data_IF_745822442190
#
_entry.id   IF_745822442190
#
_cell.length_a   1.000
_cell.length_b   1.000
_cell.length_c   1.000
_cell.angle_alpha   90.00
_cell.angle_beta   90.00
_cell.angle_gamma   90.00
#
_symmetry.space_group_name_H-M   'P 1'
#
loop_
_entity.id
_entity.type
_entity.pdbx_description
1 polymer ?
#
# COMPACT_ATOMS: atom_id res chain seq x y z
N UNK A 1 15.84 -29.47 -9.13
CA UNK A 1 16.01 -30.54 -8.27
C UNK A 1 16.87 -29.44 -7.17
N UNK A 2 18.17 -28.85 -7.70
CA UNK A 2 19.10 -28.19 -6.44
C UNK A 2 18.04 -26.83 -5.84
N UNK A 3 17.15 -26.30 -6.71
CA UNK A 3 16.77 -25.28 -5.70
C UNK A 3 15.44 -25.61 -4.60
N UNK A 4 15.21 -27.06 -4.88
CA UNK A 4 14.00 -27.22 -4.32
C UNK A 4 14.28 -27.53 -2.83
N UNK A 5 16.22 -28.37 -3.17
CA UNK A 5 16.71 -29.01 -2.24
C UNK A 5 17.11 -27.50 -1.07
N UNK A 6 17.26 -26.57 -1.82
CA UNK A 6 17.73 -25.06 -1.18
C UNK A 6 16.45 -24.96 -0.61
N UNK A 7 15.28 -24.75 -0.59
CA UNK A 7 14.03 -23.94 -0.12
C UNK A 7 13.90 -25.18 1.11
N UNK A 8 13.92 -26.46 0.91
CA UNK A 8 14.09 -27.46 2.19
C UNK A 8 14.96 -27.17 3.33
N UNK A 9 16.34 -26.92 2.97
CA UNK A 9 17.72 -26.34 3.68
C UNK A 9 17.29 -25.78 4.58
N UNK A 10 16.47 -24.46 3.64
CA UNK A 10 16.23 -23.03 4.49
C UNK A 10 14.72 -23.32 5.35
N UNK A 11 13.91 -24.32 4.62
CA UNK A 11 12.57 -24.55 5.73
C UNK A 11 13.21 -25.54 7.07
N UNK A 12 14.34 -26.23 7.21
CA UNK A 12 14.86 -27.22 8.18
C UNK A 12 15.78 -26.51 9.05
N UNK A 13 16.10 -25.08 8.63
CA UNK A 13 17.12 -24.79 9.83
C UNK A 13 16.52 -23.21 10.46
N UNK A 14 14.69 -23.32 9.89
CA UNK A 14 13.90 -22.95 11.15
C UNK A 14 13.51 -23.27 12.41
N UNK A 15 13.40 -24.95 12.24
CA UNK A 15 13.32 -25.52 13.73
C UNK A 15 14.69 -25.26 14.67
N UNK A 16 15.44 -24.97 14.10
CA UNK A 16 17.13 -24.92 14.80
C UNK A 16 16.99 -23.30 15.63
N UNK A 17 15.75 -22.40 15.75
CA UNK A 17 16.29 -21.11 15.80
C UNK A 17 15.54 -20.88 17.05
N UNK A 18 14.86 -22.06 17.69
CA UNK A 18 14.41 -21.53 19.35
C UNK A 18 15.02 -21.74 20.50
N UNK A 19 16.74 -22.65 19.61
CA UNK A 19 17.43 -23.05 20.68
C UNK A 19 18.87 -21.88 20.58
N UNK A 20 18.74 -20.89 19.44
CA UNK A 20 19.78 -20.06 19.40
C UNK A 20 19.16 -18.57 20.03
N UNK A 21 18.06 -18.58 20.24
CA UNK A 21 17.31 -17.22 21.09
C UNK A 21 18.40 -16.47 21.98
N UNK A 22 19.24 -17.38 22.43
CA UNK A 22 19.54 -16.42 23.47
C UNK A 22 20.91 -15.67 23.38
N UNK A 23 21.62 -16.24 21.54
CA UNK A 23 22.22 -15.17 21.02
C UNK A 23 21.98 -13.61 21.07
N UNK A 24 20.53 -13.51 20.87
CA UNK A 24 20.12 -12.13 20.63
C UNK A 24 20.47 -11.19 21.90
N UNK A 25 20.84 -9.77 21.85
CA UNK A 25 21.19 -9.12 22.90
C UNK A 25 19.57 -8.70 23.76
N UNK A 26 19.18 -8.79 24.86
CA UNK A 26 18.21 -8.76 25.62
C UNK A 26 17.31 -7.96 25.61
N UNK A 27 17.73 -6.64 25.03
CA UNK A 27 16.77 -6.06 24.12
C UNK A 27 16.01 -6.44 23.42
N UNK A 28 16.74 -7.11 22.22
CA UNK A 28 16.14 -7.36 20.47
C UNK A 28 15.34 -8.21 21.31
N UNK A 29 15.78 -8.97 22.08
CA UNK A 29 14.49 -9.86 22.60
C UNK A 29 13.38 -9.34 23.31
N UNK A 30 13.70 -8.77 24.19
CA UNK A 30 12.46 -7.72 24.83
C UNK A 30 11.58 -7.11 23.53
N UNK A 31 12.49 -6.09 22.48
CA UNK A 31 10.94 -5.21 21.84
C UNK A 31 10.64 -6.43 20.98
N UNK A 32 11.43 -7.53 20.41
CA UNK A 32 10.55 -8.40 19.52
C UNK A 32 9.79 -9.87 20.43
N UNK A 33 10.07 -10.34 20.92
CA UNK A 33 9.50 -11.30 21.63
C UNK A 33 8.49 -11.72 22.82
N UNK A 34 8.60 -10.54 23.44
CA UNK A 34 7.99 -10.39 24.82
C UNK A 34 6.88 -9.47 24.50
N UNK A 35 5.72 -10.71 24.43
CA UNK A 35 3.92 -10.01 24.23
C UNK A 35 4.16 -9.41 25.56
N UNK A 36 3.98 -7.71 25.48
CA UNK A 36 3.43 -6.79 26.12
C UNK A 36 1.92 -7.08 26.00
N UNK A 37 1.14 -6.99 26.59
CA UNK A 37 -0.25 -6.93 26.72
C UNK A 37 -0.88 -5.84 27.69
N UNK A 38 0.16 -5.11 28.12
CA UNK A 38 -0.24 -3.84 28.72
C UNK A 38 -0.41 -2.60 28.03
N UNK A 39 -1.44 -2.12 28.00
CA UNK A 39 -1.82 -0.55 27.13
C UNK A 39 -0.83 0.50 27.64
N UNK A 40 0.53 0.04 27.81
CA UNK A 40 1.32 1.13 27.80
C UNK A 40 2.23 1.59 26.35
N UNK A 41 3.24 2.49 26.58
CA UNK A 41 3.78 3.30 25.03
C UNK A 41 4.69 2.23 24.65
N UNK A 42 4.57 1.93 23.91
CA UNK A 42 5.66 0.68 22.88
C UNK A 42 6.62 2.14 22.05
N UNK A 43 7.91 1.14 22.04
CA UNK A 43 8.70 1.82 20.71
C UNK A 43 9.22 0.60 20.15
N UNK A 44 9.59 0.41 18.76
CA UNK A 44 10.03 -0.97 18.20
C UNK A 44 10.80 -0.26 16.99
N UNK A 45 12.02 -0.10 16.85
CA UNK A 45 12.76 -0.43 15.74
C UNK A 45 12.93 -1.34 14.51
N UNK A 46 12.52 -1.16 13.59
CA UNK A 46 12.62 -2.24 12.58
C UNK A 46 13.57 -2.03 11.57
N UNK A 47 14.37 -2.96 10.95
CA UNK A 47 14.76 -3.37 9.51
C UNK A 47 14.02 -2.76 8.76
N UNK A 48 14.18 -2.28 8.00
CA UNK A 48 12.87 -2.12 6.71
C UNK A 48 13.59 -3.27 5.45
N UNK A 49 12.79 -3.76 5.26
CA UNK A 49 13.32 -5.06 3.92
C UNK A 49 11.70 -5.20 3.28
N UNK A 50 12.27 -5.15 2.34
CA UNK A 50 10.80 -4.63 1.00
C UNK A 50 11.57 -5.22 -0.43
N UNK A 51 10.44 -5.93 -0.80
CA UNK A 51 10.76 -6.05 -2.28
C UNK A 51 9.45 -5.78 -3.57
N UNK A 52 9.68 -5.01 -4.36
CA UNK A 52 8.75 -5.46 -5.47
C UNK A 52 9.32 -5.14 -7.01
N UNK A 53 8.61 -5.43 -7.66
CA UNK A 53 9.10 -5.40 -8.99
C UNK A 53 9.64 -3.92 -9.18
N UNK A 54 8.99 -2.82 -9.28
CA UNK A 54 9.61 -1.85 -8.94
C UNK A 54 10.58 -1.24 -8.30
N UNK A 55 10.73 -1.67 -7.33
CA UNK A 55 12.33 -1.30 -6.30
C UNK A 55 13.25 -2.23 -6.38
N UNK A 56 13.20 -3.15 -6.76
CA UNK A 56 13.90 -4.53 -6.36
C UNK A 56 14.07 -4.69 -4.97
N UNK A 57 15.03 -4.99 -4.45
CA UNK A 57 15.29 -5.20 -2.89
C UNK A 57 15.51 -3.38 -2.30
N UNK A 58 14.52 -3.39 -1.37
CA UNK A 58 14.62 -1.85 -0.94
C UNK A 58 14.88 -2.39 0.81
N UNK A 59 16.00 -2.07 1.19
CA UNK A 59 16.40 -2.22 2.75
C UNK A 59 16.52 -0.63 3.26
N UNK A 60 16.51 -0.89 4.78
CA UNK A 60 16.49 0.70 5.47
C UNK A 60 16.35 0.26 6.63
N UNK A 61 15.44 1.36 7.69
CA UNK A 61 15.26 1.28 8.96
C UNK A 61 13.69 1.56 9.45
N UNK A 62 12.85 1.56 9.93
CA UNK A 62 11.47 2.16 10.25
C UNK A 62 11.30 2.01 11.90
N UNK A 63 10.45 3.30 12.80
CA UNK A 63 10.64 3.24 13.91
C UNK A 63 8.86 3.57 14.21
N UNK A 64 8.12 2.91 15.05
CA UNK A 64 6.99 2.75 15.62
C UNK A 64 6.99 3.26 16.95
N UNK A 65 5.96 4.13 16.82
CA UNK A 65 5.74 4.72 18.48
C UNK A 65 4.25 3.60 18.63
N UNK A 66 3.84 3.12 19.63
CA UNK A 66 2.41 2.85 19.86
C UNK A 66 1.97 3.43 21.13
N UNK A 67 0.62 3.65 21.61
CA UNK A 67 0.07 4.55 22.91
C UNK A 67 -1.17 4.40 22.90
N UNK A 68 -1.93 4.44 23.29
CA UNK A 68 -3.17 4.61 23.58
C UNK A 68 -3.75 5.83 24.64
N UNK A 69 -4.52 7.05 24.21
CA UNK A 69 -4.71 7.87 24.28
C UNK A 69 -5.82 8.02 25.49
N UNK A 70 -6.35 6.83 25.94
CA UNK A 70 -7.02 6.24 27.12
C UNK A 70 -6.48 4.52 27.20
N UNK A 71 -5.88 4.63 28.28
CA UNK A 71 -5.68 2.97 29.23
C UNK A 71 -6.56 2.44 29.73
N UNK A 72 -7.90 3.38 30.12
CA UNK A 72 -8.74 2.35 30.45
C UNK A 72 -10.23 2.19 29.98
N UNK A 73 -10.15 2.80 28.85
CA UNK A 73 -10.87 2.51 27.85
C UNK A 73 -10.46 1.31 26.88
N UNK A 74 -11.05 0.07 27.27
CA UNK A 74 -10.78 -1.11 26.68
C UNK A 74 -11.45 -0.54 24.57
N UNK A 75 -12.12 0.04 24.26
CA UNK A 75 -12.54 -0.02 22.88
C UNK A 75 -11.49 1.23 22.32
N UNK A 76 -10.88 2.11 22.79
CA UNK A 76 -10.30 3.05 22.12
C UNK A 76 -8.92 2.36 21.66
N UNK A 77 -8.85 2.61 19.63
CA UNK A 77 -7.93 2.28 18.89
C UNK A 77 -6.36 2.42 19.59
N UNK A 78 -5.43 1.80 18.95
CA UNK A 78 -4.35 2.11 19.29
C UNK A 78 -3.90 3.53 18.36
N UNK A 79 -3.44 4.60 18.91
CA UNK A 79 -2.67 5.65 18.21
C UNK A 79 -0.91 5.31 17.84
N UNK A 80 -0.44 5.80 16.53
CA UNK A 80 1.13 5.50 16.50
C UNK A 80 1.59 6.56 15.82
N UNK A 81 3.05 6.54 15.81
CA UNK A 81 3.40 7.10 14.78
C UNK A 81 4.66 6.28 14.31
N UNK A 82 4.57 6.30 13.43
CA UNK A 82 5.45 5.38 11.99
C UNK A 82 5.89 6.40 11.38
N UNK A 83 7.61 6.25 11.27
CA UNK A 83 8.30 6.89 10.46
C UNK A 83 9.23 6.01 9.48
N UNK A 84 9.95 5.98 8.28
CA UNK A 84 10.59 4.84 7.85
C UNK A 84 11.52 6.12 6.71
N UNK A 85 12.63 5.14 6.29
CA UNK A 85 13.74 5.87 5.59
C UNK A 85 14.21 4.59 5.23
N UNK A 86 14.47 4.49 3.76
CA UNK A 86 14.53 3.23 2.93
C UNK A 86 15.60 4.00 1.47
N UNK A 87 16.31 3.12 1.36
CA UNK A 87 16.89 3.20 -0.02
C UNK A 87 16.77 1.33 -1.10
N UNK A 88 16.59 1.70 -2.22
CA UNK A 88 16.49 0.42 -2.89
C UNK A 88 17.40 0.11 -3.64
N UNK A 89 17.85 -1.06 -4.33
CA UNK A 89 18.54 -1.82 -5.55
C UNK A 89 18.62 -0.80 -6.83
N UNK A 90 17.47 -0.39 -7.77
CA UNK A 90 16.80 0.72 -8.47
C UNK A 90 17.69 2.46 -7.87
N UNK A 91 17.79 2.08 -7.02
CA UNK A 91 18.60 3.93 -6.76
C UNK A 91 17.34 5.01 -6.05
N UNK A 92 16.27 4.11 -5.74
CA UNK A 92 15.40 4.82 -5.08
C UNK A 92 15.57 5.66 -3.70
N UNK A 93 15.07 6.49 -3.03
CA UNK A 93 15.24 6.77 -1.49
C UNK A 93 13.37 7.21 -1.25
N UNK A 94 12.96 6.63 -0.36
CA UNK A 94 11.56 6.75 0.54
C UNK A 94 12.36 7.51 1.64
N UNK A 95 11.68 8.60 2.69
CA UNK A 95 11.16 8.57 3.63
C UNK A 95 9.78 9.33 3.90
N UNK A 96 9.07 8.77 4.60
CA UNK A 96 7.88 8.88 4.94
C UNK A 96 7.64 9.32 6.62
N UNK A 97 6.68 10.03 6.94
CA UNK A 97 6.29 10.02 8.90
C UNK A 97 4.75 10.16 8.50
N UNK A 98 4.28 8.68 9.50
CA UNK A 98 2.82 8.46 8.99
C UNK A 98 2.68 8.79 10.87
N UNK A 99 1.50 9.83 11.03
CA UNK A 99 0.54 9.71 12.63
C UNK A 99 -0.80 9.28 11.82
N UNK A 100 -1.18 8.40 12.77
CA UNK A 100 -2.63 8.14 13.25
C UNK A 100 -2.85 8.05 15.20
N UNK A 101 -3.34 8.68 14.75
CA UNK A 101 -3.61 8.90 16.39
C UNK A 101 -5.19 9.45 16.66
N UNK A 102 -5.65 8.69 17.36
CA UNK A 102 -7.29 8.35 18.28
C UNK A 102 -7.39 9.03 19.17
N UNK A 103 -8.42 9.68 19.41
CA UNK A 103 -9.14 10.39 20.55
C UNK A 103 -9.78 9.09 21.69
N UNK A 104 -9.75 9.60 22.86
CA UNK A 104 -10.18 8.95 23.92
C UNK A 104 -11.95 8.57 23.19
N UNK A 105 -12.42 7.02 23.44
CA UNK A 105 -13.88 6.69 23.16
C UNK A 105 -14.14 6.72 21.28
N UNK A 106 -12.68 7.10 20.73
CA UNK A 106 -12.62 7.09 19.39
C UNK A 106 -13.27 7.73 19.08
N UNK A 107 -13.31 9.22 19.53
CA UNK A 107 -14.58 10.40 18.90
C UNK A 107 -14.04 11.07 17.79
N UNK A 108 -12.68 11.25 17.75
CA UNK A 108 -12.29 11.75 16.59
C UNK A 108 -10.78 10.77 15.83
N UNK A 109 -10.75 10.63 15.17
CA UNK A 109 -9.29 10.13 14.38
C UNK A 109 -8.51 10.97 13.57
N UNK A 110 -7.21 11.34 13.83
CA UNK A 110 -6.76 12.13 12.77
C UNK A 110 -5.46 11.33 12.05
N UNK A 111 -5.31 11.54 11.19
CA UNK A 111 -4.07 11.03 10.06
C UNK A 111 -3.20 11.92 9.52
N UNK A 112 -2.10 11.61 9.65
CA UNK A 112 -1.25 13.06 9.15
C UNK A 112 0.39 12.23 8.69
N UNK A 113 0.42 12.59 7.17
CA UNK A 113 1.67 12.01 6.64
C UNK A 113 2.80 13.16 5.54
N UNK A 114 3.88 12.98 6.23
CA UNK A 114 4.81 13.69 5.75
C UNK A 114 5.94 12.68 4.45
N UNK A 115 5.87 13.18 3.32
CA UNK A 115 6.93 12.31 2.69
C UNK A 115 7.56 12.59 1.68
N UNK A 116 8.66 12.50 1.86
CA UNK A 116 10.10 12.50 0.19
C UNK A 116 10.29 11.36 -0.61
N UNK A 117 9.71 11.42 -1.53
CA UNK A 117 10.75 9.93 -2.48
C UNK A 117 11.19 10.48 -3.49
N UNK A 118 12.12 9.88 -3.83
CA UNK A 118 13.30 10.15 -5.01
C UNK A 118 12.85 8.51 -6.03
N UNK A 119 12.44 8.74 -6.66
CA UNK A 119 12.04 7.59 -7.27
C UNK A 119 12.22 7.33 -9.05
N UNK A 120 13.41 6.57 -9.96
CA UNK A 120 13.31 6.44 -10.64
C UNK A 120 12.62 4.75 -10.81
N UNK A 121 11.62 5.41 -11.92
CA UNK A 121 10.50 4.10 -12.28
C UNK A 121 10.34 4.14 -14.25
N UNK A 122 9.78 3.28 -14.35
CA UNK A 122 9.61 2.66 -15.61
C UNK A 122 8.04 3.11 -15.74
N UNK A 123 7.95 3.92 -16.90
CA UNK A 123 6.67 4.39 -17.55
C UNK A 123 6.69 3.88 -18.87
N UNK A 124 5.39 3.56 -19.27
CA UNK A 124 5.36 2.68 -20.00
C UNK A 124 3.81 2.92 -21.41
N UNK A 125 3.70 4.80 -20.71
CA UNK A 125 2.43 5.06 -21.63
C UNK A 125 1.02 5.57 -20.55
N UNK A 126 -0.01 5.40 -21.19
CA UNK A 126 -1.12 5.78 -20.44
C UNK A 126 -2.26 4.26 -21.48
N UNK A 127 -3.51 4.05 -20.48
CA UNK A 127 -4.11 3.02 -20.58
C UNK A 127 -3.73 1.76 -20.51
N UNK A 128 -4.45 0.99 -21.26
CA UNK A 128 -4.76 -0.34 -20.59
C UNK A 128 -3.99 -1.42 -21.83
N UNK A 129 -3.40 -0.70 -22.79
CA UNK A 129 -2.78 -1.49 -24.17
C UNK A 129 -0.91 -1.20 -23.61
N UNK A 130 -0.64 -1.10 -22.87
CA UNK A 130 0.68 -0.38 -22.93
C UNK A 130 1.56 -1.66 -23.50
N UNK A 131 2.78 -1.68 -23.69
CA UNK A 131 3.67 -2.36 -24.19
C UNK A 131 5.28 -2.44 -23.37
N UNK A 132 6.02 -3.68 -23.03
CA UNK A 132 7.03 -3.71 -22.48
C UNK A 132 8.07 -2.97 -23.41
N UNK A 133 8.22 -2.69 -24.30
CA UNK A 133 9.06 -2.35 -25.49
C UNK A 133 9.10 -0.61 -25.47
N UNK A 134 8.01 -0.32 -25.25
CA UNK A 134 7.62 1.27 -24.96
C UNK A 134 8.63 1.85 -24.09
N UNK A 135 8.91 1.36 -22.84
CA UNK A 135 9.58 1.46 -21.64
C UNK A 135 10.02 3.09 -21.89
N UNK A 136 10.09 3.95 -21.05
CA UNK A 136 10.88 5.15 -20.60
C UNK A 136 11.35 5.33 -19.09
N UNK A 137 12.43 5.36 -19.02
CA UNK A 137 12.87 5.62 -17.81
C UNK A 137 13.20 6.84 -16.96
N UNK A 138 12.00 7.30 -16.43
CA UNK A 138 11.95 8.68 -15.22
C UNK A 138 12.37 8.70 -14.25
N UNK A 139 13.10 10.26 -13.59
CA UNK A 139 13.30 10.46 -12.44
C UNK A 139 12.33 11.38 -11.73
N UNK A 140 11.70 10.58 -10.87
CA UNK A 140 10.58 11.40 -10.27
C UNK A 140 11.42 12.30 -8.76
N UNK A 141 11.23 13.29 -8.46
CA UNK A 141 11.16 13.63 -7.19
C UNK A 141 9.42 14.09 -6.74
N UNK A 142 9.26 13.45 -5.52
CA UNK A 142 7.73 14.29 -4.71
C UNK A 142 7.73 14.31 -3.33
N UNK A 143 7.14 15.52 -3.24
CA UNK A 143 6.90 15.64 -1.88
C UNK A 143 5.77 15.95 -1.84
N UNK A 144 5.01 14.89 -0.64
CA UNK A 144 3.57 15.10 -0.41
C UNK A 144 3.31 15.46 1.41
N UNK A 145 2.55 16.70 1.86
CA UNK A 145 1.73 16.51 2.90
C UNK A 145 0.38 16.09 3.33
N UNK A 146 -0.31 15.39 3.90
CA UNK A 146 -1.84 14.87 4.13
C UNK A 146 -2.24 15.19 5.19
N UNK A 147 -3.04 15.21 5.84
CA UNK A 147 -3.83 15.71 7.04
C UNK A 147 -5.37 15.54 6.96
N UNK A 148 -5.66 14.33 7.70
CA UNK A 148 -7.06 14.00 7.73
C UNK A 148 -7.57 13.82 9.05
N UNK A 149 -8.69 14.23 9.20
CA UNK A 149 -10.15 14.63 10.67
C UNK A 149 -11.05 13.81 10.29
N UNK A 150 -11.54 12.91 11.22
CA UNK A 150 -12.34 11.80 11.35
C UNK A 150 -13.39 12.57 12.50
N UNK A 151 -14.47 12.67 12.50
CA UNK A 151 -15.41 12.53 13.67
C UNK A 151 -16.61 11.13 13.28
N UNK A 152 -16.55 10.71 14.56
CA UNK A 152 -17.36 9.39 14.86
C UNK A 152 -18.78 9.85 15.23
N UNK A 153 -19.76 9.41 14.58
CA UNK A 153 -21.00 9.36 14.71
C UNK A 153 -21.84 8.41 15.42
N UNK A 154 -20.85 7.55 15.16
CA UNK A 154 -21.55 6.46 16.17
C UNK A 154 -21.87 5.01 15.23
N UNK A 155 -21.71 4.05 15.64
CA UNK A 155 -22.01 2.86 15.10
C UNK A 155 -20.95 2.09 14.17
N UNK A 156 -19.74 2.69 14.28
CA UNK A 156 -18.38 2.26 13.21
C UNK A 156 -18.42 3.47 12.22
N UNK A 157 -19.37 4.54 12.12
CA UNK A 157 -19.76 5.66 10.95
C UNK A 157 -18.29 7.01 11.59
N UNK A 158 -17.84 7.40 10.80
CA UNK A 158 -16.91 8.25 10.43
C UNK A 158 -17.10 9.28 9.43
N UNK A 159 -17.49 10.26 9.40
CA UNK A 159 -17.14 11.19 8.07
C UNK A 159 -16.07 12.58 8.70
N UNK A 160 -15.23 12.94 7.98
CA UNK A 160 -14.63 14.04 8.15
C UNK A 160 -14.05 14.57 7.16
N UNK A 161 -12.68 15.43 6.49
CA UNK A 161 -12.19 15.98 5.87
C UNK A 161 -10.82 15.89 5.54
N UNK A 162 -10.32 15.92 4.67
CA UNK A 162 -9.15 15.66 4.01
C UNK A 162 -8.05 17.40 3.74
N UNK A 163 -7.15 17.53 3.85
CA UNK A 163 -6.04 18.62 2.73
C UNK A 163 -4.76 17.85 2.87
N UNK A 164 -4.28 18.36 2.27
CA UNK A 164 -2.80 18.66 1.81
C UNK A 164 -2.48 19.19 0.52
N UNK A 165 -0.82 18.75 0.13
CA UNK A 165 -0.35 19.24 -1.24
C UNK A 165 0.40 18.08 -1.66
N UNK A 166 1.06 18.62 -2.67
CA UNK A 166 2.30 17.94 -3.34
C UNK A 166 2.66 18.48 -4.30
N UNK A 167 4.50 18.04 -4.93
CA UNK A 167 5.09 18.84 -5.25
C UNK A 167 5.44 17.48 -5.91
N UNK A 168 5.62 17.43 -7.46
CA UNK A 168 6.35 16.58 -8.04
C UNK A 168 7.20 17.20 -9.06
N UNK A 169 8.55 16.69 -9.11
CA UNK A 169 9.44 16.83 -10.72
C UNK A 169 9.87 15.61 -10.93
N UNK A 170 9.88 15.69 -12.76
CA UNK A 170 10.26 14.50 -13.30
C UNK A 170 11.35 14.98 -14.26
N UNK A 171 12.10 14.27 -14.16
CA UNK A 171 13.26 14.22 -15.20
C UNK A 171 13.34 13.16 -16.49
N UNK A 172 13.50 12.95 -17.34
CA UNK A 172 13.63 11.89 -18.72
C UNK A 172 14.58 12.77 -19.77
N UNK A 173 14.79 11.35 -20.20
CA UNK A 173 15.78 11.60 -21.72
C UNK A 173 14.93 12.32 -23.04
N UNK A 174 15.18 13.57 -23.28
CA UNK A 174 14.04 14.33 -24.45
C UNK A 174 14.33 14.54 -25.50
N UNK A 175 15.82 13.43 -25.51
CA UNK A 175 16.14 13.11 -27.12
C UNK A 175 15.89 11.69 -27.51
N UNK A 176 15.31 11.07 -26.23
CA UNK A 176 15.06 9.78 -26.67
C UNK A 176 13.24 9.84 -27.59
N UNK A 177 13.09 9.07 -28.56
CA UNK A 177 11.99 8.72 -28.75
C UNK A 177 10.76 7.94 -28.17
N UNK A 178 10.99 8.09 -27.03
CA UNK A 178 10.08 7.47 -26.18
C UNK A 178 8.73 7.69 -26.05
N UNK A 179 7.65 6.81 -25.23
CA UNK A 179 6.19 7.26 -25.46
C UNK A 179 6.24 8.69 -24.39
N UNK A 180 7.17 8.45 -23.55
CA UNK A 180 6.67 9.99 -23.13
C UNK A 180 6.79 11.10 -23.63
N UNK A 181 8.11 11.03 -25.01
CA UNK A 181 7.90 12.63 -25.86
C UNK A 181 7.24 12.04 -26.79
N UNK A 182 7.07 10.60 -27.38
CA UNK A 182 6.03 10.95 -28.73
C UNK A 182 4.22 10.81 -28.55
N UNK A 183 3.82 10.39 -27.37
CA UNK A 183 2.26 10.67 -27.13
C UNK A 183 1.84 11.47 -26.57
N UNK A 184 0.96 12.29 -27.05
CA UNK A 184 0.33 13.41 -27.07
C UNK A 184 -0.86 13.48 -25.52
N UNK A 185 -0.89 12.55 -25.70
CA UNK A 185 -1.96 11.93 -24.26
C UNK A 185 -1.57 11.85 -22.88
N UNK A 186 -0.11 12.29 -22.74
CA UNK A 186 1.03 12.50 -21.98
C UNK A 186 1.02 13.84 -21.16
N UNK A 187 0.15 14.71 -20.63
CA UNK A 187 0.33 15.78 -20.07
C UNK A 187 0.83 16.30 -18.75
N UNK A 188 1.47 17.07 -18.52
CA UNK A 188 2.56 18.21 -17.41
C UNK A 188 3.67 17.12 -16.90
N UNK A 189 4.37 16.86 -18.45
CA UNK A 189 5.30 15.92 -17.91
C UNK A 189 6.88 16.34 -17.48
N UNK A 190 6.31 17.49 -16.90
CA UNK A 190 8.00 17.87 -15.76
C UNK A 190 7.59 17.90 -14.40
N UNK A 191 5.67 17.60 -14.52
CA UNK A 191 5.17 17.44 -12.82
C UNK A 191 4.50 18.67 -12.93
N UNK A 192 4.25 19.05 -11.56
CA UNK A 192 3.45 19.72 -11.04
C UNK A 192 2.88 20.12 -9.59
N UNK A 193 2.64 21.20 -8.70
CA UNK A 193 2.29 21.56 -7.76
C UNK A 193 0.55 21.65 -7.38
N UNK A 194 0.26 20.93 -6.53
CA UNK A 194 -1.11 20.87 -6.29
C UNK A 194 -1.68 21.32 -4.98
N UNK A 195 -2.46 22.13 -4.61
CA UNK A 195 -3.21 21.79 -2.83
C UNK A 195 -4.59 21.00 -3.08
N UNK A 196 -4.69 20.51 -2.21
CA UNK A 196 -6.33 19.68 -2.16
C UNK A 196 -6.92 19.61 -0.43
N UNK A 197 -8.07 19.95 -1.07
CA UNK A 197 -9.05 19.77 0.40
C UNK A 197 -10.23 18.85 0.15
N UNK A 198 -11.08 17.92 1.07
CA UNK A 198 -12.28 17.49 0.33
C UNK A 198 -12.86 16.67 1.52
N UNK A 199 -14.13 16.03 1.46
CA UNK A 199 -14.58 15.15 2.62
C UNK A 199 -13.78 13.81 2.47
N UNK A 200 -14.20 13.34 3.88
CA UNK A 200 -13.93 11.98 3.93
C UNK A 200 -15.33 11.21 4.47
N UNK A 201 -15.08 10.03 4.42
CA UNK A 201 -15.82 8.91 5.07
C UNK A 201 -15.34 7.49 5.16
N UNK A 202 -15.82 6.94 6.38
CA UNK A 202 -15.11 6.09 6.92
C UNK A 202 -16.43 5.12 7.47
N UNK A 203 -16.69 3.90 7.27
CA UNK A 203 -17.35 3.02 8.14
C UNK A 203 -16.35 1.68 8.12
N UNK A 204 -16.24 1.11 9.15
CA UNK A 204 -14.95 0.54 10.05
C UNK A 204 -15.89 -0.57 11.25
N UNK A 205 -16.63 -1.45 11.11
CA UNK A 205 -17.17 -2.56 11.99
C UNK A 205 -16.29 -3.63 11.89
N UNK A 206 -14.87 -3.92 11.79
CA UNK A 206 -13.89 -4.92 11.68
C UNK A 206 -13.94 -5.08 13.23
N UNK A 207 -13.68 -6.59 13.61
CA UNK A 207 -13.02 -6.79 15.15
C UNK A 207 -12.00 -6.66 15.82
N UNK A 208 -11.24 -6.52 14.50
CA UNK A 208 -9.20 -5.61 14.87
C UNK A 208 -9.31 -5.05 13.43
N UNK A 209 -8.31 -3.94 13.66
CA UNK A 209 -7.92 -2.86 12.76
C UNK A 209 -6.66 -3.34 11.87
N UNK A 210 -5.89 -4.54 13.11
CA UNK A 210 -4.29 -5.04 12.78
C UNK A 210 -4.45 -6.53 11.99
N UNK A 211 -5.40 -7.12 12.50
CA UNK A 211 -5.46 -8.78 11.62
C UNK A 211 -6.91 -8.85 12.01
N UNK A 212 -7.76 -8.36 10.91
CA UNK A 212 -9.18 -8.35 10.62
C UNK A 212 -9.78 -9.67 10.20
N UNK A 213 -10.76 -10.48 10.92
CA UNK A 213 -10.77 -11.42 10.51
C UNK A 213 -12.41 -11.48 10.38
N UNK A 214 -13.43 -10.25 10.94
CA UNK A 214 -14.85 -10.19 10.79
C UNK A 214 -14.92 -8.78 10.88
N UNK A 215 -15.83 -8.26 10.01
CA UNK A 215 -16.70 -7.28 9.46
C UNK A 215 -15.98 -6.57 8.32
N UNK A 216 -17.18 -5.13 8.15
CA UNK A 216 -16.41 -4.62 7.06
C UNK A 216 -15.29 -3.55 7.28
N UNK A 217 -14.65 -2.79 6.29
CA UNK A 217 -14.52 -1.42 6.55
C UNK A 217 -14.66 -0.48 4.79
N UNK A 218 -15.13 0.66 4.79
CA UNK A 218 -15.38 1.20 3.55
C UNK A 218 -14.56 2.70 4.01
N UNK A 219 -13.26 3.28 3.07
CA UNK A 219 -12.78 4.10 2.88
C UNK A 219 -13.08 5.24 2.07
N UNK A 220 -14.01 6.31 1.88
CA UNK A 220 -14.11 7.04 0.64
C UNK A 220 -13.60 8.29 0.90
N UNK A 221 -12.80 9.22 -0.34
CA UNK A 221 -12.30 10.52 -0.12
C UNK A 221 -12.60 11.32 -1.08
N UNK A 222 -12.84 12.47 -1.58
CA UNK A 222 -12.50 13.38 -2.79
C UNK A 222 -11.40 13.97 -2.68
N UNK A 223 -10.60 14.48 -3.07
CA UNK A 223 -9.24 15.85 -3.32
C UNK A 223 -9.75 16.91 -4.05
N UNK A 224 -10.18 17.42 -3.81
CA UNK A 224 -11.05 19.08 -4.59
C UNK A 224 -9.54 19.28 -4.94
N UNK A 225 -8.85 19.74 -6.13
CA UNK A 225 -8.02 20.11 -6.46
C UNK A 225 -8.13 21.39 -6.78
N UNK A 226 -8.27 22.53 -6.51
CA UNK A 226 -8.31 24.26 -7.49
C UNK A 226 -7.15 25.21 -7.51
N UNK A 227 -6.84 25.73 -8.04
CA UNK A 227 -5.85 26.90 -8.46
C UNK A 227 -5.80 28.03 -7.26
N UNK A 228 -7.10 28.00 -6.68
CA UNK A 228 -7.49 29.08 -5.21
C UNK A 228 -6.08 28.73 -4.42
N UNK A 229 -5.78 26.88 -4.58
CA UNK A 229 -5.33 26.07 -3.33
C UNK A 229 -3.91 26.72 -3.31
N UNK A 230 -3.34 26.33 -4.75
CA UNK A 230 -1.82 25.98 -5.20
C UNK A 230 -1.86 26.76 -6.79
N UNK A 231 -1.56 27.42 -7.25
CA UNK A 231 -1.59 27.96 -8.32
C UNK A 231 -0.94 27.09 -9.77
N UNK A 232 -1.27 26.39 -10.54
CA UNK A 232 -0.43 24.90 -11.20
C UNK A 232 -1.39 24.77 -12.16
N UNK A 233 -2.62 25.29 -12.64
CA UNK A 233 -3.40 25.46 -13.52
C UNK A 233 -4.12 24.38 -13.52
N UNK A 234 -4.11 23.40 -12.70
CA UNK A 234 -5.04 21.89 -12.54
C UNK A 234 -6.21 21.99 -11.74
N UNK A 235 -7.58 21.81 -12.66
CA UNK A 235 -9.02 21.85 -12.21
C UNK A 235 -9.50 20.90 -12.09
N UNK A 236 -9.69 20.45 -10.84
CA UNK A 236 -10.39 18.73 -10.63
C UNK A 236 -10.46 18.52 -9.28
N UNK A 237 -10.12 17.07 -9.40
CA UNK A 237 -10.09 16.26 -8.37
C UNK A 237 -9.73 14.75 -8.47
N UNK A 238 -9.72 13.90 -6.94
CA UNK A 238 -9.15 12.31 -7.37
C UNK A 238 -10.13 11.89 -6.13
N UNK A 239 -11.44 11.14 -6.75
CA UNK A 239 -12.24 10.18 -6.15
C UNK A 239 -11.18 8.95 -5.90
N UNK A 240 -11.49 8.50 -4.14
CA UNK A 240 -10.95 7.31 -3.82
C UNK A 240 -12.22 6.50 -3.35
N UNK A 241 -12.79 4.93 -3.65
CA UNK A 241 -13.41 4.45 -2.67
C UNK A 241 -12.52 3.13 -2.29
N UNK A 242 -12.44 2.71 -1.44
CA UNK A 242 -12.51 1.19 -1.09
C UNK A 242 -13.20 0.16 -0.19
N UNK A 243 -13.24 -0.59 -0.20
CA UNK A 243 -14.34 -1.77 0.68
C UNK A 243 -13.66 -2.91 0.88
N UNK A 244 -13.63 -2.99 2.01
CA UNK A 244 -13.40 -4.61 2.63
C UNK A 244 -14.45 -5.38 3.07
N UNK A 245 -14.08 -6.59 3.22
CA UNK A 245 -15.25 -7.26 4.11
C UNK A 245 -14.50 -8.84 4.61
N UNK A 246 -14.43 -8.85 5.25
CA UNK A 246 -13.79 -10.21 6.07
C UNK A 246 -14.61 -10.49 6.87
N UNK A 247 -15.00 -12.48 6.31
CA UNK A 247 -15.55 -13.35 7.10
C UNK A 247 -14.66 -14.56 7.48
N UNK A 248 -14.95 -14.74 8.75
CA UNK A 248 -14.44 -15.89 9.69
C UNK A 248 -14.94 -17.47 9.09
N UNK A 249 -14.45 -17.98 8.43
CA UNK A 249 -14.99 -19.48 7.93
C UNK A 249 -14.26 -20.17 8.74
N UNK A 250 -13.50 -20.38 9.53
CA UNK A 250 -13.15 -21.35 10.87
C UNK A 250 -12.79 -20.53 11.74
N UNK A 251 -12.16 -20.77 13.05
CA UNK A 251 -11.10 -20.60 14.17
C UNK A 251 -9.67 -19.82 13.35
N UNK A 252 -9.14 -20.31 12.36
CA UNK A 252 -7.81 -20.76 11.73
C UNK A 252 -8.18 -19.92 10.34
N UNK A 253 -8.94 -20.16 9.31
CA UNK A 253 -9.43 -19.58 8.20
C UNK A 253 -10.08 -18.34 7.96
N UNK A 254 -10.03 -17.56 7.37
CA UNK A 254 -10.20 -16.05 7.53
C UNK A 254 -10.57 -15.69 5.71
N UNK A 255 -11.64 -15.42 4.82
CA UNK A 255 -11.91 -15.19 3.36
C UNK A 255 -11.89 -13.69 3.37
N UNK A 256 -11.16 -12.81 2.88
CA UNK A 256 -11.21 -11.22 2.66
C UNK A 256 -11.21 -10.83 1.05
N UNK A 257 -12.04 -9.88 1.26
CA UNK A 257 -12.94 -9.04 -0.39
C UNK A 257 -12.64 -7.59 -0.27
N UNK A 258 -11.79 -7.36 -1.62
CA UNK A 258 -11.02 -6.33 -1.29
C UNK A 258 -11.40 -5.12 -2.93
N UNK A 259 -12.18 -4.22 -2.47
CA UNK A 259 -12.78 -3.70 -3.94
C UNK A 259 -12.14 -2.14 -4.22
N UNK A 260 -11.37 -1.63 -4.90
CA UNK A 260 -10.89 -0.80 -5.38
C UNK A 260 -11.52 0.43 -6.34
N UNK A 261 -12.14 1.33 -6.14
CA UNK A 261 -12.14 2.28 -7.15
C UNK A 261 -11.74 3.78 -7.17
N UNK A 262 -10.97 4.54 -8.37
CA UNK A 262 -10.14 5.54 -8.44
C UNK A 262 -10.49 6.33 -9.49
N UNK A 263 -10.35 7.57 -9.26
CA UNK A 263 -11.18 7.81 -10.60
C UNK A 263 -10.57 9.64 -10.47
N UNK A 264 -9.83 10.36 -11.61
CA UNK A 264 -9.48 11.49 -11.70
C UNK A 264 -10.39 11.94 -12.65
N UNK A 265 -10.72 13.41 -12.05
CA UNK A 265 -12.27 14.13 -12.26
C UNK A 265 -11.31 15.13 -12.93
N UNK A 266 -12.12 16.36 -14.20
CA UNK A 266 -11.63 17.69 -14.48
C UNK A 266 -10.99 17.43 -16.17
N UNK A 267 -11.11 18.55 -16.57
CA UNK A 267 -10.60 18.67 -18.08
C UNK A 267 -9.15 18.11 -18.73
N UNK A 268 -8.57 18.45 -18.00
CA UNK A 268 -7.05 17.79 -18.02
C UNK A 268 -6.36 16.18 -17.00
N UNK A 269 -5.59 15.41 -17.46
CA UNK A 269 -5.25 14.39 -16.87
C UNK A 269 -3.76 14.53 -16.73
N UNK A 270 -3.08 15.40 -15.92
CA UNK A 270 -1.78 15.35 -15.70
C UNK A 270 -1.26 13.75 -14.90
N UNK A 271 -0.25 13.44 -16.46
CA UNK A 271 -0.07 11.71 -16.06
C UNK A 271 0.62 11.28 -14.79
N UNK A 272 0.83 12.34 -13.90
CA UNK A 272 1.45 12.18 -12.61
C UNK A 272 -0.06 11.99 -11.31
N UNK A 273 -1.19 12.66 -11.94
CA UNK A 273 -2.42 12.03 -11.23
C UNK A 273 -2.83 11.12 -11.34
N UNK A 274 -2.70 10.09 -12.35
CA UNK A 274 -3.61 9.09 -12.59
C UNK A 274 -3.29 7.75 -12.19
N UNK A 275 -4.55 7.18 -12.26
CA UNK A 275 -4.57 6.08 -10.65
C UNK A 275 -3.83 5.19 -12.07
N UNK A 276 -2.99 4.06 -10.71
CA UNK A 276 -2.23 3.21 -11.16
C UNK A 276 -2.53 2.12 -10.89
N UNK A 277 -2.36 0.66 -11.69
CA UNK A 277 -3.09 -0.41 -11.33
C UNK A 277 -1.57 -1.17 -10.85
N UNK A 278 -1.37 -1.91 -9.89
CA UNK A 278 -0.52 -2.93 -9.69
C UNK A 278 -0.05 -2.11 -7.83
N UNK A 279 0.02 -2.80 -6.88
CA UNK A 279 0.85 -2.41 -5.81
C UNK A 279 1.13 -3.96 -4.90
N UNK A 280 1.77 -3.75 -3.56
CA UNK A 280 2.29 -4.70 -3.05
C UNK A 280 0.81 -5.09 -2.26
N UNK A 281 -0.49 -4.39 -1.84
CA UNK A 281 -1.47 -5.32 -1.67
C UNK A 281 -2.63 -5.27 -2.25
N UNK A 282 -3.06 -4.66 -3.66
CA UNK A 282 -3.82 -4.37 -4.75
C UNK A 282 -3.34 -4.92 -6.19
N UNK A 283 -4.14 -5.93 -6.78
CA UNK A 283 -3.30 -6.64 -8.03
C UNK A 283 -1.37 -7.01 -8.52
N UNK A 284 -1.43 -7.65 -7.22
CA UNK A 284 0.50 -8.36 -6.70
C UNK A 284 0.43 -8.83 -8.32
N UNK A 285 1.27 -8.73 -8.73
CA UNK A 285 2.12 -9.13 -9.69
C UNK A 285 2.48 -8.31 -10.92
N UNK A 286 1.54 -7.42 -11.14
CA UNK A 286 2.09 -6.16 -11.80
C UNK A 286 2.91 -5.03 -11.25
N UNK A 287 3.52 -4.97 -12.22
CA UNK A 287 4.75 -3.66 -11.85
C UNK A 287 3.43 -1.83 -11.31
N UNK A 288 3.76 -1.55 -10.48
CA UNK A 288 3.31 -0.17 -10.12
C UNK A 288 2.96 0.54 -11.56
N UNK A 289 2.17 0.89 -11.84
CA UNK A 289 1.94 2.19 -12.87
C UNK A 289 2.54 1.65 -14.21
N UNK A 290 2.33 0.27 -14.34
CA UNK A 290 2.58 0.14 -15.84
C UNK A 290 1.17 0.12 -16.59
N UNK A 291 0.13 0.16 -16.21
CA UNK A 291 -1.39 0.32 -16.44
C UNK A 291 -1.46 1.43 -15.53
N UNK A 292 -1.65 2.80 -16.57
CA UNK A 292 -2.64 4.14 -15.51
C UNK A 292 -3.55 4.90 -16.55
N UNK A 293 -4.74 5.07 -16.13
CA UNK A 293 -5.36 5.85 -16.82
C UNK A 293 -6.61 6.84 -15.99
N UNK A 294 -7.34 7.60 -16.40
CA UNK A 294 -8.28 8.12 -15.56
C UNK A 294 -9.05 7.46 -14.35
N UNK A 295 -9.38 6.49 -14.90
CA UNK A 295 -9.70 5.82 -13.86
C UNK A 295 -9.61 4.22 -13.35
N UNK A 296 -9.38 4.02 -12.24
CA UNK A 296 -9.01 2.33 -12.06
C UNK A 296 -9.93 2.18 -11.38
N UNK A 297 -10.25 0.56 -11.88
CA UNK A 297 -11.17 -0.50 -10.67
C UNK A 297 -10.16 -1.65 -10.45
N UNK A 298 -10.32 -2.49 -9.30
CA UNK A 298 -9.81 -3.45 -9.03
C UNK A 298 -10.75 -4.08 -8.44
N UNK A 299 -10.48 -5.54 -7.82
CA UNK A 299 -10.97 -6.31 -7.01
C UNK A 299 -10.40 -7.63 -7.01
N UNK A 300 -9.88 -7.74 -5.70
CA UNK A 300 -9.44 -9.27 -4.95
C UNK A 300 -10.18 -9.76 -3.91
N UNK A 301 -10.00 -10.87 -3.60
CA UNK A 301 -10.01 -11.75 -3.00
C UNK A 301 -8.81 -12.52 -2.19
N UNK A 302 -8.85 -12.79 -0.96
CA UNK A 302 -7.47 -13.10 -0.22
C UNK A 302 -8.19 -14.41 0.88
N UNK A 303 -7.59 -15.59 0.57
CA UNK A 303 -7.91 -16.43 2.09
C UNK A 303 -7.04 -16.91 2.58
N UNK A 304 -7.18 -16.31 3.81
CA UNK A 304 -5.48 -16.52 4.75
C UNK A 304 -6.14 -17.61 5.87
N UNK A 305 -4.85 -18.94 5.78
CA UNK A 305 -5.17 -19.90 7.06
C UNK A 305 -3.66 -19.26 7.49
N UNK A 306 -3.98 -19.38 9.46
CA UNK A 306 -3.44 -19.56 10.23
C UNK A 306 -2.93 -20.91 10.77
N UNK A 307 -1.54 -21.00 10.39
CA UNK A 307 -1.24 -22.48 11.02
C UNK A 307 -1.25 -22.70 12.08
N UNK A 308 -0.35 -21.16 12.72
CA UNK A 308 -0.61 -21.36 14.34
C UNK A 308 0.11 -19.95 14.54
N UNK A 309 0.55 -19.25 16.12
CA UNK A 309 0.42 -17.97 16.63
C UNK A 309 1.72 -17.23 15.96
N UNK A 310 2.99 -17.68 15.03
CA UNK A 310 3.67 -17.00 14.40
C UNK A 310 3.70 -17.27 12.91
N UNK A 311 2.73 -18.52 12.33
CA UNK A 311 3.15 -18.34 10.81
C UNK A 311 1.49 -18.73 9.86
N UNK A 312 1.44 -17.84 9.19
CA UNK A 312 0.46 -18.11 8.46
C UNK A 312 0.87 -18.46 6.48
N UNK A 313 -0.41 -18.87 6.33
CA UNK A 313 -0.44 -18.68 4.67
C UNK A 313 -1.50 -18.06 3.79
N UNK A 314 -1.23 -17.23 2.80
CA UNK A 314 -1.90 -16.66 2.16
C UNK A 314 -2.50 -17.47 0.88
N UNK A 315 -3.57 -17.26 -0.03
CA UNK A 315 -4.12 -17.19 -1.74
C UNK A 315 -4.60 -16.50 -1.97
N UNK A 316 -4.32 -15.50 -3.00
CA UNK A 316 -5.03 -14.16 -3.75
C UNK A 316 -5.82 -14.93 -5.08
N UNK A 317 -6.75 -14.04 -5.38
CA UNK A 317 -7.24 -14.00 -6.91
C UNK A 317 -7.89 -12.47 -6.99
N UNK A 318 -7.49 -11.77 -8.13
CA UNK A 318 -8.31 -10.97 -8.54
C UNK A 318 -7.68 -9.95 -9.77
N UNK A 319 -8.72 -9.43 -9.76
CA UNK A 319 -8.94 -8.32 -11.43
C UNK A 319 -8.77 -7.27 -11.34
N UNK A 320 -8.83 -6.50 -12.45
CA UNK A 320 -8.47 -5.03 -12.49
C UNK A 320 -8.51 -4.58 -14.11
N UNK A 321 -9.04 -2.94 -14.09
CA UNK A 321 -8.60 -2.59 -15.32
C UNK A 321 -8.56 -0.61 -14.91
N UNK A 322 -7.75 0.06 -15.63
CA UNK A 322 -7.53 1.24 -16.01
C UNK A 322 -8.18 1.66 -17.20
N UNK A 323 -9.38 2.91 -17.20
CA UNK A 323 -9.25 3.16 -18.17
C UNK A 323 -9.88 4.89 -18.61
N UNK A 324 -10.38 5.18 -19.72
CA UNK A 324 -10.12 6.81 -19.96
C UNK A 324 -12.10 7.07 -19.57
N UNK A 325 -12.72 6.75 -20.02
CA UNK A 325 -13.94 6.69 -20.16
C UNK A 325 -15.13 5.81 -19.87
N UNK A 326 -14.85 4.52 -20.31
CA UNK A 326 -15.74 3.72 -20.28
C UNK A 326 -14.88 2.22 -19.95
N UNK A 327 -15.68 1.57 -18.63
CA UNK A 327 -15.17 0.43 -18.30
C UNK A 327 -15.72 -0.43 -19.16
N UNK A 328 -14.66 -1.47 -19.50
CA UNK A 328 -14.87 -3.11 -19.99
C UNK A 328 -14.65 -4.16 -19.30
N UNK A 329 -15.40 -4.95 -19.21
CA UNK A 329 -15.35 -6.43 -18.78
C UNK A 329 -13.83 -7.20 -19.65
N UNK A 330 -14.13 -7.40 -20.73
CA UNK A 330 -13.08 -7.56 -21.76
C UNK A 330 -11.74 -7.19 -21.79
N UNK A 331 -11.42 -5.94 -21.19
CA UNK A 331 -9.86 -5.52 -20.75
C UNK A 331 -9.40 -6.19 -19.37
N UNK A 332 -10.37 -6.29 -18.19
CA UNK A 332 -10.28 -7.14 -16.92
C UNK A 332 -8.62 -7.98 -17.05
N UNK A 333 -7.77 -6.93 -16.38
CA UNK A 333 -6.28 -8.06 -16.39
C UNK A 333 -6.79 -8.72 -15.08
N UNK A 334 -6.44 -10.03 -15.50
CA UNK A 334 -6.50 -11.21 -13.94
C UNK A 334 -4.83 -11.07 -13.16
N UNK A 335 -5.27 -11.16 -11.99
CA UNK A 335 -3.95 -11.73 -11.12
C UNK A 335 -4.70 -12.72 -10.25
N UNK A 336 -3.57 -13.45 -9.87
CA UNK A 336 -3.45 -14.42 -8.39
C UNK A 336 -2.14 -14.79 -8.14
N UNK A 337 -2.09 -15.70 -6.73
CA UNK A 337 -0.94 -15.73 -5.86
C UNK A 337 -0.72 -16.35 -4.37
N UNK A 338 0.25 -16.03 -3.63
CA UNK A 338 -0.13 -16.76 -2.78
C UNK A 338 1.52 -16.64 -1.91
N UNK A 339 1.48 -16.60 -0.69
CA UNK A 339 2.19 -16.08 0.37
C UNK A 339 2.57 -16.71 1.28
N UNK A 340 3.47 -16.24 2.25
CA UNK A 340 3.73 -16.72 3.83
C UNK A 340 3.81 -15.37 4.77
N UNK A 341 3.16 -15.73 5.80
CA UNK A 341 2.88 -14.59 6.95
C UNK A 341 3.32 -14.83 8.22
N UNK A 342 4.50 -14.20 8.48
CA UNK A 342 5.39 -14.30 9.96
C UNK A 342 5.15 -13.20 10.76
N UNK A 343 3.57 -13.61 11.90
CA UNK A 343 3.49 -12.90 13.14
C UNK A 343 4.51 -12.61 14.07
N UNK A 344 5.05 -11.74 14.42
CA UNK A 344 5.64 -11.67 15.60
C UNK A 344 5.20 -10.66 16.57
N UNK A 345 4.35 -9.77 16.59
CA UNK A 345 3.08 -9.02 17.41
C UNK A 345 1.99 -8.97 16.32
N UNK A 346 0.63 -9.92 16.53
CA UNK A 346 -0.29 -9.52 15.95
C UNK A 346 -1.22 -8.67 16.14
N UNK A 347 -1.02 -8.08 17.73
CA UNK A 347 -2.34 -6.65 18.71
C UNK A 347 -1.79 -5.32 17.91
N UNK A 348 0.02 -5.27 17.75
CA UNK A 348 0.48 -4.03 17.23
C UNK A 348 0.09 -4.29 15.72
N UNK A 349 -0.63 -5.33 14.94
CA UNK A 349 -0.18 -5.73 13.27
C UNK A 349 1.19 -5.83 13.16
N UNK A 350 1.88 -6.27 13.60
CA UNK A 350 4.02 -6.64 13.81
C UNK A 350 3.46 -7.97 12.75
N UNK A 351 3.76 -8.02 10.92
CA UNK A 351 3.70 -9.36 10.55
C UNK A 351 4.68 -9.11 9.22
N UNK A 352 5.73 -9.51 8.74
CA UNK A 352 6.38 -9.61 7.51
C UNK A 352 5.23 -10.68 6.63
N UNK A 353 5.15 -10.04 5.50
CA UNK A 353 4.80 -11.28 4.62
C UNK A 353 5.53 -11.23 3.24
N UNK A 354 5.38 -12.15 2.86
CA UNK A 354 5.70 -12.37 1.77
C UNK A 354 5.37 -13.52 0.44
N UNK A 355 4.90 -12.09 -0.23
CA UNK A 355 3.92 -13.11 -1.66
C UNK A 355 4.54 -13.05 -2.88
N UNK A 356 3.97 -14.02 -3.51
CA UNK A 356 4.42 -14.13 -5.32
C UNK A 356 3.01 -13.71 -6.35
N UNK A 357 3.32 -13.19 -6.90
CA UNK A 357 2.25 -12.46 -7.51
C UNK A 357 1.76 -13.01 -9.41
N UNK A 358 1.04 -13.28 -9.76
CA UNK A 358 1.27 -13.42 -11.10
C UNK A 358 -0.18 -12.77 -11.59
N UNK A 359 0.26 -12.09 -12.77
CA UNK A 359 -0.54 -11.63 -13.60
C UNK A 359 -0.76 -11.71 -15.07
N UNK A 360 -1.21 -11.45 -15.93
CA UNK A 360 -1.39 -11.95 -17.67
C UNK A 360 -0.15 -12.32 -18.37
N UNK A 361 -0.21 -12.70 -18.97
CA UNK A 361 0.84 -13.02 -19.92
C UNK A 361 0.47 -12.09 -21.73
N UNK A 362 1.10 -11.11 -21.65
CA UNK A 362 0.51 -10.22 -23.06
C UNK A 362 0.92 -11.07 -24.50
N UNK A 363 0.19 -10.83 -24.87
CA UNK A 363 0.98 -11.44 -26.41
C UNK A 363 2.39 -11.07 -27.45
N UNK A 364 3.55 -11.77 -27.01
CA UNK A 364 5.01 -11.77 -27.94
C UNK A 364 5.55 -10.93 -26.29
N UNK A 365 4.90 -10.76 -25.10
CA UNK A 365 5.83 -10.75 -23.90
C UNK A 365 6.06 -11.60 -22.57
N UNK A 366 6.88 -11.55 -21.68
CA UNK A 366 6.99 -12.64 -20.73
C UNK A 366 5.78 -12.38 -19.71
N UNK A 367 5.54 -13.31 -19.10
CA UNK A 367 4.68 -13.29 -18.13
C UNK A 367 4.95 -12.49 -17.39
N UNK A 368 3.97 -11.17 -16.76
CA UNK A 368 3.99 -10.43 -15.64
C UNK A 368 3.91 -11.40 -14.51
N UNK A 369 4.74 -11.06 -13.32
CA UNK A 369 4.89 -11.81 -12.21
C UNK A 369 5.98 -11.09 -11.16
N UNK A 370 5.27 -10.80 -9.91
CA UNK A 370 6.11 -9.91 -8.96
C UNK A 370 6.26 -10.88 -7.51
N UNK A 371 7.69 -10.46 -6.95
CA UNK A 371 7.78 -11.03 -5.64
C UNK A 371 7.91 -9.40 -4.22
N UNK A 372 7.00 -9.72 -3.75
CA UNK A 372 6.66 -8.87 -2.50
C UNK A 372 6.96 -9.27 -1.21
N UNK A 373 7.68 -8.34 -0.48
CA UNK A 373 8.18 -8.20 0.91
C UNK A 373 7.84 -7.19 1.91
N UNK A 374 6.94 -7.11 2.42
CA UNK A 374 6.31 -6.44 3.10
C UNK A 374 5.84 -6.56 4.65
N UNK A 375 5.60 -5.25 5.12
CA UNK A 375 5.23 -5.37 6.67
C UNK A 375 3.49 -5.26 6.28
N UNK A 376 2.68 -6.25 7.47
CA UNK A 376 1.39 -5.74 7.50
C UNK A 376 0.62 -7.53 6.74
N UNK A 377 -0.77 -6.36 6.79
CA UNK A 377 -1.51 -7.64 6.00
C UNK A 377 -1.80 -6.78 4.97
N UNK A 378 -1.87 -7.27 3.43
CA UNK A 378 -3.01 -7.01 2.20
C UNK A 378 -3.81 -5.78 1.69
N UNK A 379 -4.35 -5.95 3.35
CA UNK A 379 -6.08 -5.28 3.18
C UNK A 379 -5.93 -5.29 4.69
#
# INVERSE_FOLDING_TARGET
MKRIIILLIILFSASCVYAQMNFLPKFIRKMYFNKDSTRKPGFVLLPALASAPETGLEVGGAALVSFYTDTSDHTTHVSSLFGYATITTKGQTKLSLNANYWTPQNKIHYLATISYYNFPFNFYGIGNNTHLADVDEVFEKRYKVNFESEFNLGNGLYLGYVAGGFKYYYRFDRNRQGVLNTDPSVEDKRGGTAGYAGPTFTYDTRNNNTYTTKGIIINAYYNLMHGAFINNGYEGGFFNIEYSEFFSLSKKLVLGTDIQEQSLTGSRSPFYLLPQMGSDEMMRGYYEGRFRDRNYIAGQTELRYRINNSFGLAAFIGTGEVFHTSFSFAQLKPNYGGGIRYFFDIEKGLAIRVDYGVGQKPAGEPRISGLYVALGQSF
#
